data_IF_176803944888
#
_entry.id   IF_176803944888
#
_cell.length_a   1.000
_cell.length_b   1.000
_cell.length_c   1.000
_cell.angle_alpha   90.00
_cell.angle_beta   90.00
_cell.angle_gamma   90.00
#
_symmetry.space_group_name_H-M   'P 1'
#
loop_
_entity.id
_entity.type
_entity.pdbx_description
1 polymer ?
#
# COMPACT_ATOMS: atom_id res chain seq x y z
N UNK A 1 38.88 88.45 27.53
CA UNK A 1 38.02 87.43 26.89
C UNK A 1 37.94 86.04 27.55
N UNK A 2 36.78 86.34 27.48
CA UNK A 2 36.02 84.98 28.62
C UNK A 2 35.66 83.94 27.19
N UNK A 3 36.26 83.16 27.19
CA UNK A 3 35.96 81.74 26.28
C UNK A 3 34.73 80.28 26.79
N UNK A 4 33.45 81.47 26.82
CA UNK A 4 32.50 80.37 26.75
C UNK A 4 32.10 79.27 25.96
N UNK A 5 31.69 78.12 25.45
CA UNK A 5 31.41 77.48 24.60
C UNK A 5 32.43 76.12 24.03
N UNK A 6 32.25 75.22 24.57
CA UNK A 6 33.07 74.14 24.08
C UNK A 6 32.46 72.72 24.75
N UNK A 7 31.93 72.72 25.97
CA UNK A 7 31.61 72.01 26.43
C UNK A 7 29.82 71.26 26.20
N UNK A 8 28.98 72.04 25.48
CA UNK A 8 27.76 72.15 24.81
C UNK A 8 27.76 71.40 23.33
N UNK A 9 28.83 71.53 22.91
CA UNK A 9 28.89 71.06 21.21
C UNK A 9 29.30 69.40 21.57
N UNK A 10 30.50 69.28 22.49
CA UNK A 10 30.60 67.99 23.15
C UNK A 10 30.01 66.89 23.32
N UNK A 11 28.69 67.43 24.30
CA UNK A 11 27.90 66.39 24.83
C UNK A 11 26.68 66.29 23.90
N UNK A 12 26.31 67.33 22.63
CA UNK A 12 25.76 67.29 21.82
C UNK A 12 26.12 65.91 20.91
N UNK A 13 27.62 65.99 20.26
CA UNK A 13 28.35 64.95 19.92
C UNK A 13 27.99 63.65 20.65
N UNK A 14 27.97 63.56 21.72
CA UNK A 14 27.63 62.36 22.33
C UNK A 14 26.61 61.74 22.28
N UNK A 15 25.55 62.62 22.50
CA UNK A 15 24.01 62.24 22.75
C UNK A 15 23.60 61.70 20.56
N UNK A 16 24.13 61.99 20.03
CA UNK A 16 23.69 61.92 19.10
C UNK A 16 24.17 60.51 18.30
N UNK A 17 25.62 60.43 18.78
CA UNK A 17 26.44 58.63 19.12
C UNK A 17 25.32 57.71 19.28
N UNK A 18 25.37 58.56 20.58
CA UNK A 18 24.36 56.74 21.84
C UNK A 18 22.60 57.19 21.04
N UNK A 19 22.27 58.03 20.23
CA UNK A 19 20.51 58.21 19.35
C UNK A 19 21.07 57.08 18.39
N UNK A 20 22.63 57.10 17.06
CA UNK A 20 22.50 56.43 16.51
C UNK A 20 22.43 54.82 16.85
N UNK A 21 23.46 54.84 17.91
CA UNK A 21 23.86 53.32 18.44
C UNK A 21 22.34 52.48 18.80
N UNK A 22 21.79 53.46 19.67
CA UNK A 22 20.61 52.95 20.17
C UNK A 22 19.47 52.37 18.93
N UNK A 23 19.47 53.39 17.98
CA UNK A 23 18.25 52.81 17.03
C UNK A 23 19.15 51.81 15.88
N UNK A 24 20.24 51.85 15.52
CA UNK A 24 21.45 50.61 15.54
C UNK A 24 20.80 49.51 15.86
N UNK A 25 21.05 49.06 17.61
CA UNK A 25 20.70 48.15 18.00
C UNK A 25 19.07 47.71 17.93
N UNK A 26 18.22 48.59 17.97
CA UNK A 26 16.81 48.79 18.19
C UNK A 26 16.61 48.08 16.60
N UNK A 27 17.08 47.98 15.32
CA UNK A 27 17.02 47.95 14.20
C UNK A 27 17.00 46.28 13.87
N UNK A 28 18.47 46.16 14.34
CA UNK A 28 19.30 44.52 14.45
C UNK A 28 17.89 43.55 15.35
N UNK A 29 17.65 44.33 16.43
CA UNK A 29 16.79 43.15 17.01
C UNK A 29 15.68 43.21 16.74
N UNK A 30 15.09 44.33 15.83
CA UNK A 30 13.35 43.80 15.25
C UNK A 30 13.90 43.22 13.70
N UNK A 31 14.67 43.59 13.41
CA UNK A 31 14.92 42.69 11.96
C UNK A 31 15.39 41.27 12.53
N UNK A 32 15.95 40.90 13.06
CA UNK A 32 15.95 39.15 13.70
C UNK A 32 14.57 38.88 14.59
N UNK A 33 13.73 39.64 15.06
CA UNK A 33 12.51 39.71 15.62
C UNK A 33 11.79 39.23 14.71
N UNK A 34 11.26 39.70 13.18
CA UNK A 34 10.79 39.66 11.76
C UNK A 34 11.12 38.62 11.38
N UNK A 35 12.64 38.26 11.40
CA UNK A 35 12.82 36.98 10.57
C UNK A 35 12.35 35.75 11.14
N UNK A 36 12.42 35.52 12.62
CA UNK A 36 11.90 34.39 13.34
C UNK A 36 10.54 34.35 13.81
N UNK A 37 9.70 35.83 13.57
CA UNK A 37 7.93 35.65 12.91
C UNK A 37 8.15 35.07 12.12
N UNK A 38 8.45 35.71 10.55
CA UNK A 38 8.43 34.76 9.15
C UNK A 38 8.52 33.18 9.45
N UNK A 39 9.85 32.60 9.89
CA UNK A 39 10.22 31.52 10.28
C UNK A 39 9.03 30.50 10.56
N UNK A 40 8.62 31.06 12.37
CA UNK A 40 7.56 30.84 13.21
C UNK A 40 6.14 30.46 12.57
N UNK A 41 5.60 31.42 12.08
CA UNK A 41 4.38 31.56 10.77
C UNK A 41 4.41 30.31 9.54
N UNK A 42 5.45 30.45 8.96
CA UNK A 42 5.70 29.51 7.92
C UNK A 42 5.86 28.13 8.59
N UNK A 43 6.21 27.77 9.95
CA UNK A 43 6.01 26.58 10.38
C UNK A 43 4.67 26.27 10.64
N UNK A 44 4.10 27.14 11.33
CA UNK A 44 2.60 27.52 11.36
C UNK A 44 1.54 26.53 10.32
N UNK A 45 1.76 27.68 9.54
CA UNK A 45 0.97 27.29 8.19
C UNK A 45 1.21 25.56 7.61
N UNK A 46 2.47 25.18 7.52
CA UNK A 46 3.38 23.76 7.00
C UNK A 46 2.44 22.79 7.78
N UNK A 47 2.57 23.29 8.96
CA UNK A 47 1.81 21.90 10.36
C UNK A 47 0.68 21.73 10.05
N UNK A 48 -0.33 23.18 9.64
CA UNK A 48 -1.69 23.37 9.75
C UNK A 48 -2.08 22.29 8.18
N UNK A 49 -1.38 22.65 7.22
CA UNK A 49 -1.41 21.73 6.00
C UNK A 49 -1.24 20.45 6.05
N UNK A 50 -0.34 20.17 6.89
CA UNK A 50 0.47 19.04 7.26
C UNK A 50 -1.06 18.17 7.76
N UNK A 51 -1.60 18.56 9.08
CA UNK A 51 -2.92 18.20 9.68
C UNK A 51 -4.16 17.80 8.68
N UNK A 52 -4.15 18.89 7.86
CA UNK A 52 -5.62 18.90 7.30
C UNK A 52 -5.19 17.76 5.98
N UNK A 53 -4.29 18.08 5.17
CA UNK A 53 -4.31 16.44 4.47
C UNK A 53 -4.37 15.20 5.19
N UNK A 54 -3.94 14.83 6.28
CA UNK A 54 -3.96 13.93 6.80
C UNK A 54 -5.49 13.77 7.04
N UNK A 55 -6.12 14.51 7.71
CA UNK A 55 -7.81 14.27 7.59
C UNK A 55 -8.77 13.84 6.22
N UNK A 56 -7.93 14.69 4.67
CA UNK A 56 -8.72 14.40 3.88
C UNK A 56 -8.37 12.90 3.53
N UNK A 57 -7.30 12.17 4.04
CA UNK A 57 -6.97 10.87 3.82
C UNK A 57 -7.67 9.82 4.71
N UNK A 58 -7.87 10.13 5.88
CA UNK A 58 -8.38 9.48 6.79
C UNK A 58 -10.02 9.45 6.38
N UNK A 59 -10.39 10.27 6.10
CA UNK A 59 -11.93 10.38 5.49
C UNK A 59 -12.17 9.41 4.32
N UNK A 60 -10.85 9.57 3.68
CA UNK A 60 -10.80 8.60 1.93
C UNK A 60 -10.85 7.27 2.28
N UNK A 61 -9.84 6.95 3.47
CA UNK A 61 -10.22 5.38 4.14
C UNK A 61 -11.32 5.36 4.76
N UNK A 62 -11.85 5.80 5.75
CA UNK A 62 -13.19 5.28 6.32
C UNK A 62 -14.20 5.23 4.95
N UNK A 63 -14.41 6.13 4.31
CA UNK A 63 -15.26 6.29 3.11
C UNK A 63 -14.88 4.72 2.21
N UNK A 64 -13.44 4.58 2.07
CA UNK A 64 -13.31 3.20 1.89
C UNK A 64 -13.63 1.95 2.26
N UNK A 65 -13.55 2.05 4.03
CA UNK A 65 -14.03 0.87 4.37
C UNK A 65 -15.38 0.39 4.39
N UNK A 66 -16.33 1.67 4.40
CA UNK A 66 -17.90 1.88 4.26
C UNK A 66 -18.47 1.43 2.86
N UNK A 67 -17.41 1.43 1.70
CA UNK A 67 -18.12 1.06 0.57
C UNK A 67 -17.98 -0.57 0.54
N UNK A 68 -15.95 -1.27 1.00
CA UNK A 68 -16.02 -2.52 1.14
C UNK A 68 -17.23 -3.13 2.16
N UNK A 69 -17.96 -2.23 3.43
CA UNK A 69 -18.82 -2.90 3.95
C UNK A 69 -19.85 -3.05 3.28
N UNK A 70 -20.35 -2.30 2.56
CA UNK A 70 -21.78 -1.76 2.16
C UNK A 70 -21.84 -2.64 0.85
N UNK A 71 -20.65 -3.40 0.25
CA UNK A 71 -20.54 -4.02 -1.32
C UNK A 71 -21.20 -5.63 -0.30
N UNK A 72 -20.51 -5.64 0.77
CA UNK A 72 -20.49 -7.37 1.63
C UNK A 72 -21.89 -7.77 1.65
N UNK A 73 -22.93 -6.45 2.09
CA UNK A 73 -23.77 -6.68 2.37
C UNK A 73 -24.77 -7.08 1.42
N UNK A 74 -24.67 -6.23 0.00
CA UNK A 74 -25.46 -6.80 -1.11
C UNK A 74 -24.51 -7.94 -1.50
N UNK A 75 -24.02 -7.98 -1.71
CA UNK A 75 -23.25 -9.26 -2.38
C UNK A 75 -22.53 -10.17 -1.68
N UNK A 76 -22.41 -11.67 -1.71
CA UNK A 76 -20.90 -12.15 -0.56
C UNK A 76 -19.93 -12.20 -2.13
N UNK A 77 -20.15 -12.42 -3.12
CA UNK A 77 -19.25 -12.07 -3.82
C UNK A 77 -18.62 -11.16 -4.06
N UNK A 78 -16.73 -11.30 -4.30
CA UNK A 78 -16.26 -10.03 -4.39
C UNK A 78 -15.54 -10.22 -6.17
N UNK A 79 -16.59 -8.89 -6.49
CA UNK A 79 -16.14 -9.09 -8.19
C UNK A 79 -15.50 -7.65 -8.65
N UNK A 80 -15.13 -7.82 -9.93
CA UNK A 80 -14.26 -6.30 -10.50
C UNK A 80 -14.88 -5.49 -10.88
N UNK A 81 -16.29 -5.71 -11.70
CA UNK A 81 -17.90 -5.01 -11.68
C UNK A 81 -18.42 -4.50 -10.34
N UNK A 82 -17.70 -4.65 -9.09
CA UNK A 82 -18.37 -3.56 -7.97
C UNK A 82 -18.23 -2.71 -7.61
N UNK A 83 -18.62 -1.36 -6.94
CA UNK A 83 -18.37 0.09 -6.94
C UNK A 83 -17.13 0.41 -6.19
N UNK A 84 -16.60 -0.90 -4.90
CA UNK A 84 -15.73 -0.54 -4.05
C UNK A 84 -14.13 -0.36 -4.72
N UNK A 85 -14.15 -1.11 -6.04
CA UNK A 85 -12.66 -1.14 -7.01
C UNK A 85 -12.10 0.52 -7.58
N UNK A 86 -13.13 1.52 -7.47
CA UNK A 86 -12.73 3.14 -7.31
C UNK A 86 -13.81 3.68 -6.65
N UNK A 87 -12.34 5.11 -5.97
CA UNK A 87 -13.38 5.76 -4.68
C UNK A 87 -13.25 7.02 -4.97
N UNK A 88 -13.81 7.93 -5.30
CA UNK A 88 -14.09 9.44 -5.60
C UNK A 88 -14.67 10.23 -4.07
N UNK A 89 -14.30 10.67 -3.46
CA UNK A 89 -14.85 11.48 -2.24
C UNK A 89 -14.12 12.50 -2.13
N UNK A 90 -14.73 13.82 -2.90
CA UNK A 90 -14.51 15.22 -2.65
C UNK A 90 -12.96 14.86 -3.58
N UNK A 91 -12.01 15.63 -2.90
CA UNK A 91 -11.03 15.79 -3.16
C UNK A 91 -10.05 14.69 -3.06
N UNK A 92 -10.56 13.51 -2.54
CA UNK A 92 -9.66 11.96 -2.17
C UNK A 92 -9.80 11.79 -3.67
N UNK A 93 -9.33 10.75 -4.29
CA UNK A 93 -9.46 9.75 -5.18
C UNK A 93 -8.55 8.65 -4.83
N UNK A 94 -9.04 7.40 -5.13
CA UNK A 94 -8.63 6.15 -4.71
C UNK A 94 -8.59 5.15 -5.50
N UNK A 95 -7.74 3.82 -5.52
CA UNK A 95 -8.33 2.64 -6.10
C UNK A 95 -8.61 1.09 -5.25
N UNK A 96 -9.39 0.87 -4.50
CA UNK A 96 -9.15 -0.47 -3.67
C UNK A 96 -8.89 -1.91 -4.61
N UNK A 97 -7.63 -2.55 -4.37
CA UNK A 97 -7.45 -3.66 -5.41
C UNK A 97 -7.57 -4.82 -4.30
N UNK A 98 -8.18 -6.04 -5.07
CA UNK A 98 -8.27 -6.64 -4.00
C UNK A 98 -7.04 -8.07 -4.10
N UNK A 99 -6.50 -7.88 -2.97
CA UNK A 99 -5.32 -9.08 -2.29
C UNK A 99 -5.21 -10.14 -2.49
N UNK A 100 -6.48 -10.89 -2.53
CA UNK A 100 -7.01 -12.33 -2.78
C UNK A 100 -7.08 -12.38 -4.37
N UNK A 101 -7.17 -11.91 -4.89
CA UNK A 101 -6.68 -12.15 -7.01
C UNK A 101 -5.39 -12.34 -7.00
N UNK A 102 -4.59 -12.44 -5.99
CA UNK A 102 -3.11 -12.75 -6.27
C UNK A 102 -2.53 -13.55 -5.61
N UNK A 103 -1.41 -14.18 -5.89
CA UNK A 103 -0.79 -15.69 -5.13
C UNK A 103 -0.29 -15.25 -3.78
N UNK A 104 -0.61 -15.72 -3.30
CA UNK A 104 -0.34 -15.14 -1.41
C UNK A 104 0.83 -16.11 -1.07
N UNK A 105 2.26 -15.02 -0.93
CA UNK A 105 3.57 -15.83 -0.85
C UNK A 105 3.12 -16.67 0.82
N UNK A 106 2.55 -15.97 1.44
CA UNK A 106 2.21 -16.91 2.63
C UNK A 106 1.48 -18.40 3.02
N UNK A 107 1.06 -18.53 1.73
CA UNK A 107 1.01 -20.17 1.20
C UNK A 107 1.77 -20.67 1.38
N UNK A 108 3.27 -20.53 1.00
CA UNK A 108 4.14 -21.36 0.99
C UNK A 108 4.14 -22.29 2.00
N UNK A 109 3.59 -21.98 3.73
CA UNK A 109 3.73 -22.63 4.52
C UNK A 109 2.81 -22.66 4.87
N UNK A 110 2.45 -23.54 5.59
CA UNK A 110 1.08 -24.24 6.27
C UNK A 110 1.02 -25.11 7.28
N UNK A 111 0.55 -24.67 8.61
CA UNK A 111 0.55 -25.62 9.88
C UNK A 111 2.11 -25.92 10.17
N UNK A 112 3.46 -24.87 9.99
CA UNK A 112 4.56 -25.22 10.26
C UNK A 112 5.28 -26.03 9.46
N UNK A 113 4.87 -26.57 7.97
CA UNK A 113 5.51 -27.18 7.19
C UNK A 113 5.16 -26.48 6.09
N UNK A 114 6.32 -26.92 4.67
CA UNK A 114 6.09 -26.56 3.61
C UNK A 114 4.82 -27.47 2.63
N UNK A 115 4.15 -26.02 2.45
CA UNK A 115 2.90 -26.33 1.31
C UNK A 115 3.90 -26.53 -0.53
N UNK A 116 4.17 -27.91 -0.46
CA UNK A 116 4.90 -28.49 -2.07
C UNK A 116 4.16 -28.04 -3.12
N UNK A 117 2.43 -28.05 -3.12
CA UNK A 117 1.65 -27.38 -4.04
C UNK A 117 1.92 -25.79 -4.18
N UNK A 118 1.67 -25.22 -3.07
CA UNK A 118 1.60 -23.43 -3.28
C UNK A 118 3.26 -23.14 -3.95
N UNK A 119 4.36 -23.89 -3.81
CA UNK A 119 5.58 -24.16 -3.92
C UNK A 119 5.43 -23.92 -5.41
N UNK A 120 4.81 -25.42 -6.13
CA UNK A 120 5.32 -25.32 -7.55
C UNK A 120 4.05 -24.54 -7.98
N UNK A 121 2.92 -24.23 -7.76
CA UNK A 121 2.17 -23.13 -7.92
C UNK A 121 2.87 -21.65 -7.72
N UNK A 122 3.67 -21.14 -7.40
CA UNK A 122 4.44 -20.12 -7.16
C UNK A 122 5.41 -20.53 -8.07
N UNK A 123 6.09 -21.18 -8.58
CA UNK A 123 7.15 -21.29 -9.62
C UNK A 123 6.60 -21.64 -10.70
N UNK A 124 5.62 -21.66 -11.09
CA UNK A 124 4.94 -21.50 -12.60
C UNK A 124 4.51 -20.57 -13.05
N UNK A 125 3.84 -19.54 -11.51
CA UNK A 125 3.95 -18.24 -12.13
C UNK A 125 5.13 -17.08 -12.36
N UNK A 126 5.93 -17.67 -11.82
CA UNK A 126 7.06 -17.17 -11.83
C UNK A 126 7.70 -17.23 -13.41
N UNK A 127 7.98 -18.45 -13.80
CA UNK A 127 8.22 -19.05 -14.76
C UNK A 127 7.48 -18.14 -15.96
N UNK A 128 5.93 -18.17 -16.00
CA UNK A 128 4.98 -17.35 -16.72
C UNK A 128 5.47 -16.09 -17.15
N UNK A 129 5.74 -15.54 -15.95
CA UNK A 129 6.00 -14.06 -15.82
C UNK A 129 7.55 -13.70 -16.18
N UNK A 130 8.24 -14.85 -16.46
CA UNK A 130 9.61 -14.59 -17.07
C UNK A 130 10.57 -14.40 -16.13
N UNK A 131 10.34 -14.82 -14.57
CA UNK A 131 11.25 -14.50 -13.29
C UNK A 131 12.11 -15.73 -13.77
N UNK A 132 13.68 -15.19 -13.36
CA UNK A 132 14.57 -16.26 -13.11
C UNK A 132 14.00 -17.36 -12.05
N UNK A 133 14.21 -18.40 -12.44
CA UNK A 133 14.49 -19.70 -11.87
C UNK A 133 14.72 -19.34 -10.57
N UNK A 134 16.02 -18.97 -10.18
CA UNK A 134 17.06 -18.71 -9.04
C UNK A 134 16.68 -17.58 -8.64
N UNK A 135 16.28 -16.65 -8.95
CA UNK A 135 15.19 -15.24 -8.14
C UNK A 135 14.06 -16.04 -7.20
N UNK A 136 12.99 -16.98 -8.26
CA UNK A 136 12.02 -17.29 -7.90
C UNK A 136 12.38 -18.26 -6.19
N UNK A 137 13.57 -19.15 -6.41
CA UNK A 137 13.84 -20.01 -5.90
C UNK A 137 14.17 -19.32 -4.16
N UNK A 138 15.12 -17.95 -4.42
CA UNK A 138 15.64 -17.11 -3.43
C UNK A 138 14.48 -16.04 -3.11
N UNK A 139 13.65 -16.09 -3.41
CA UNK A 139 11.97 -15.52 -3.04
C UNK A 139 11.07 -16.66 -2.25
N UNK A 140 11.14 -17.67 -2.85
CA UNK A 140 10.03 -18.52 -1.85
C UNK A 140 11.29 -19.14 -0.32
N UNK A 141 12.63 -19.30 -0.26
CA UNK A 141 13.95 -18.85 0.72
C UNK A 141 13.51 -18.10 1.64
N UNK A 142 13.54 -17.29 0.78
CA UNK A 142 13.57 -15.91 2.10
C UNK A 142 11.84 -16.08 3.34
N UNK A 143 11.29 -16.06 2.17
CA UNK A 143 9.32 -16.27 2.81
C UNK A 143 9.38 -17.59 3.78
N UNK A 144 9.79 -18.67 3.80
CA UNK A 144 9.73 -20.04 4.08
C UNK A 144 11.00 -20.15 5.54
N UNK A 145 11.53 -19.48 5.29
CA UNK A 145 13.03 -19.24 6.44
C UNK A 145 12.28 -18.52 7.02
N UNK A 146 11.19 -17.17 7.35
CA UNK A 146 10.49 -16.51 8.01
C UNK A 146 9.42 -17.36 8.85
N UNK A 147 9.21 -18.37 8.63
CA UNK A 147 8.17 -19.28 9.42
C UNK A 147 8.94 -19.92 10.29
N UNK A 148 8.42 -20.32 11.41
CA UNK A 148 9.09 -21.68 12.27
C UNK A 148 8.54 -22.71 11.52
N UNK A 149 9.27 -23.92 11.40
CA UNK A 149 8.94 -25.44 10.67
C UNK A 149 8.97 -26.56 12.12
N UNK A 150 8.60 -27.33 11.64
CA UNK A 150 8.44 -28.70 12.55
C UNK A 150 9.79 -28.71 13.40
N UNK A 151 10.67 -28.49 14.32
CA UNK A 151 11.73 -28.24 15.03
C UNK A 151 12.75 -27.48 14.98
N UNK A 152 12.28 -26.36 13.85
CA UNK A 152 13.25 -25.62 13.53
C UNK A 152 13.00 -24.23 13.82
N UNK A 153 13.28 -23.18 14.30
CA UNK A 153 13.00 -21.48 14.67
C UNK A 153 12.59 -20.83 13.49
N UNK A 154 12.11 -19.90 13.09
CA UNK A 154 12.04 -19.21 11.86
C UNK A 154 13.90 -18.09 12.03
N UNK A 155 14.48 -18.09 10.74
CA UNK A 155 15.84 -17.56 10.80
C UNK A 155 15.80 -16.04 10.42
N UNK A 156 14.76 -15.56 10.09
CA UNK A 156 14.06 -14.09 9.54
C UNK A 156 12.70 -13.64 9.98
N UNK A 157 12.52 -12.32 10.43
CA UNK A 157 11.30 -11.84 10.30
C UNK A 157 10.33 -11.85 9.33
N UNK A 158 9.33 -12.63 9.78
CA UNK A 158 7.83 -12.43 8.79
C UNK A 158 7.77 -11.14 7.93
N UNK A 159 7.86 -11.49 6.17
CA UNK A 159 7.57 -10.10 5.71
C UNK A 159 6.40 -9.49 6.06
N UNK A 160 6.32 -8.42 6.14
CA UNK A 160 4.98 -7.72 6.28
C UNK A 160 4.63 -6.89 5.20
N UNK A 161 5.12 -6.39 3.84
CA UNK A 161 5.35 -6.28 2.56
C UNK A 161 6.07 -6.26 1.53
N UNK A 162 5.91 -7.04 0.46
CA UNK A 162 7.17 -7.32 -0.56
C UNK A 162 7.94 -6.66 -0.68
N UNK A 163 7.94 -5.46 -0.44
CA UNK A 163 9.07 -4.45 -0.01
C UNK A 163 10.65 -5.09 0.87
N UNK A 164 9.79 -6.14 1.45
CA UNK A 164 10.86 -6.89 2.72
C UNK A 164 11.81 -7.91 1.44
N UNK A 165 11.18 -8.56 0.66
CA UNK A 165 12.35 -8.74 -0.27
C UNK A 165 13.41 -8.11 -1.10
N UNK A 166 13.36 -6.82 -1.44
CA UNK A 166 14.13 -5.77 -1.40
C UNK A 166 15.78 -5.88 -1.27
N UNK A 167 16.48 -5.76 -1.76
CA UNK A 167 17.93 -6.70 -1.61
C UNK A 167 18.58 -7.84 -2.00
N UNK A 168 17.26 -8.74 -2.70
CA UNK A 168 17.62 -10.22 -2.44
C UNK A 168 18.11 -10.14 -4.20
N UNK A 169 19.44 -10.93 -4.23
CA UNK A 169 20.10 -10.98 -5.44
C UNK A 169 19.46 -11.48 -6.59
N UNK A 170 18.97 -10.72 -7.74
CA UNK A 170 18.61 -10.50 -9.18
C UNK A 170 17.13 -10.40 -8.87
N UNK A 171 16.45 -10.05 -7.94
CA UNK A 171 15.23 -9.76 -7.52
C UNK A 171 15.60 -7.95 -7.73
N UNK A 172 15.10 -7.22 -9.33
CA UNK A 172 15.56 -5.79 -9.49
C UNK A 172 14.28 -5.35 -8.72
N UNK A 173 14.39 -3.56 -8.59
CA UNK A 173 13.16 -2.97 -7.95
C UNK A 173 12.28 -3.06 -8.99
N UNK A 174 12.80 -3.18 -10.72
CA UNK A 174 11.44 -3.75 -11.94
C UNK A 174 10.84 -4.58 -11.95
N UNK A 175 11.49 -5.64 -11.42
CA UNK A 175 10.97 -7.13 -11.31
C UNK A 175 10.11 -7.31 -10.37
N UNK A 176 10.48 -7.01 -9.04
CA UNK A 176 9.56 -6.82 -7.76
C UNK A 176 8.26 -6.32 -7.59
N UNK A 177 8.61 -4.95 -8.93
CA UNK A 177 7.76 -3.97 -9.28
C UNK A 177 6.66 -4.34 -10.05
N UNK A 178 7.02 -5.54 -11.22
CA UNK A 178 6.30 -6.62 -11.98
C UNK A 178 5.34 -7.37 -11.42
N UNK A 179 6.04 -8.18 -9.93
CA UNK A 179 5.72 -8.82 -9.33
C UNK A 179 4.40 -8.54 -8.55
N UNK A 180 4.35 -7.05 -8.11
CA UNK A 180 3.09 -6.81 -7.21
C UNK A 180 1.94 -7.24 -7.68
N UNK A 181 1.85 -7.27 -9.28
CA UNK A 181 0.27 -7.24 -10.14
C UNK A 181 0.05 -8.33 -9.84
N UNK A 182 0.73 -9.58 -9.35
CA UNK A 182 0.27 -10.94 -9.10
C UNK A 182 0.62 -11.67 -8.02
N UNK A 183 1.03 -11.72 -7.00
CA UNK A 183 1.60 -11.69 -5.57
C UNK A 183 1.59 -10.65 -4.38
N UNK A 184 1.21 -11.08 -3.32
CA UNK A 184 0.78 -10.51 -2.10
C UNK A 184 1.45 -11.19 -0.59
N UNK A 185 1.32 -10.59 0.15
CA UNK A 185 1.58 -10.89 1.27
C UNK A 185 0.70 -10.66 2.43
N UNK A 186 -0.11 -11.99 2.85
CA UNK A 186 -1.15 -11.42 3.84
C UNK A 186 -0.74 -12.34 5.23
N UNK A 187 -1.33 -11.54 6.11
CA UNK A 187 -0.90 -12.40 7.38
C UNK A 187 -1.38 -13.28 7.91
N UNK A 188 -2.61 -14.20 6.66
CA UNK A 188 -3.03 -15.51 7.06
C UNK A 188 -2.42 -16.42 5.45
N UNK A 189 -2.66 -17.50 5.52
CA UNK A 189 -3.11 -18.39 4.57
C UNK A 189 -4.46 -18.00 3.93
N UNK A 190 -4.30 -17.83 2.38
CA UNK A 190 -6.10 -17.56 1.91
C UNK A 190 -5.90 -18.27 0.31
N UNK A 191 -7.10 -18.46 0.12
CA UNK A 191 -7.37 -19.13 -1.47
C UNK A 191 -7.87 -17.69 -2.10
N UNK A 192 -6.89 -18.00 -3.38
CA UNK A 192 -7.55 -16.98 -4.44
C UNK A 192 -8.78 -16.89 -5.09
N UNK A 193 -8.89 -16.02 -4.67
CA UNK A 193 -10.40 -15.28 -5.43
C UNK A 193 -10.52 -15.16 -7.25
N UNK A 194 -11.13 -16.38 -7.76
CA UNK A 194 -11.37 -16.44 -8.98
C UNK A 194 -12.16 -15.04 -10.07
N UNK A 195 -12.88 -14.40 -9.26
CA UNK A 195 -13.48 -13.41 -9.68
C UNK A 195 -12.46 -12.25 -9.77
N UNK A 196 -11.43 -12.14 -9.49
CA UNK A 196 -10.58 -11.08 -9.29
C UNK A 196 -9.31 -11.55 -10.29
N UNK A 197 -8.56 -12.54 -9.97
CA UNK A 197 -7.64 -13.13 -10.19
C UNK A 197 -7.17 -13.31 -12.01
N UNK A 198 -6.15 -12.79 -11.87
CA UNK A 198 -5.48 -12.71 -13.39
C UNK A 198 -5.07 -14.00 -14.02
N UNK A 199 -5.48 -14.33 -15.71
CA UNK A 199 -5.04 -15.46 -15.88
C UNK A 199 -4.01 -16.34 -15.42
N UNK A 200 -2.54 -15.17 -15.22
CA UNK A 200 -1.03 -15.68 -15.21
C UNK A 200 -1.36 -16.33 -13.58
N UNK A 201 -2.30 -15.79 -13.10
CA UNK A 201 -2.66 -16.07 -11.10
C UNK A 201 -3.32 -17.75 -11.57
N UNK A 202 -4.11 -18.04 -12.07
CA UNK A 202 -5.13 -19.02 -12.18
C UNK A 202 -4.42 -20.38 -13.16
N UNK A 203 -3.71 -20.18 -14.16
CA UNK A 203 -3.12 -21.07 -14.40
C UNK A 203 -1.81 -21.56 -13.42
N UNK A 204 -0.98 -20.72 -12.81
CA UNK A 204 -0.05 -21.12 -11.65
C UNK A 204 -1.39 -21.34 -10.52
N UNK A 205 -2.12 -21.32 -10.06
CA UNK A 205 -2.59 -22.25 -9.08
C UNK A 205 -3.45 -23.21 -9.34
N UNK A 206 -4.36 -23.53 -10.66
CA UNK A 206 -4.81 -24.57 -11.05
C UNK A 206 -3.86 -25.61 -11.99
N UNK A 207 -3.94 -27.13 -11.24
CA UNK A 207 -2.84 -27.48 -11.87
C UNK A 207 -3.70 -27.82 -13.36
N UNK A 208 -2.96 -28.30 -13.97
CA UNK A 208 -2.70 -28.43 -15.83
C UNK A 208 -3.75 -27.61 -16.47
N UNK A 209 -4.39 -26.01 -16.12
CA UNK A 209 -4.69 -25.29 -16.72
C UNK A 209 -3.70 -24.22 -17.44
N UNK A 210 -3.58 -24.33 -18.68
CA UNK A 210 -3.17 -23.58 -19.90
C UNK A 210 -3.52 -22.52 -19.47
N UNK A 211 -2.29 -21.24 -19.87
CA UNK A 211 -2.42 -19.98 -19.92
C UNK A 211 -3.74 -19.49 -20.83
N UNK A 212 -3.43 -20.39 -22.14
CA UNK A 212 -5.10 -19.52 -23.20
C UNK A 212 -6.24 -20.02 -22.59
N UNK A 213 -6.27 -21.64 -21.92
CA UNK A 213 -7.49 -21.49 -21.15
C UNK A 213 -7.75 -20.48 -20.14
N UNK A 214 -7.04 -20.09 -19.57
CA UNK A 214 -7.39 -19.33 -18.48
C UNK A 214 -7.58 -18.00 -18.76
N UNK A 215 -6.89 -17.16 -19.83
CA UNK A 215 -7.57 -16.03 -20.81
C UNK A 215 -8.92 -16.49 -21.21
N UNK A 216 -9.24 -17.39 -21.73
CA UNK A 216 -10.80 -17.30 -22.35
C UNK A 216 -11.61 -17.55 -21.07
N UNK A 217 -11.31 -18.01 -20.04
CA UNK A 217 -11.93 -18.11 -18.96
C UNK A 217 -12.03 -16.95 -18.44
N UNK A 218 -11.10 -15.77 -17.94
CA UNK A 218 -10.97 -14.49 -17.54
C UNK A 218 -12.29 -13.78 -18.61
N UNK A 219 -11.80 -14.06 -20.11
CA UNK A 219 -12.97 -13.24 -20.83
C UNK A 219 -14.22 -13.33 -20.51
N UNK A 220 -14.31 -14.61 -20.87
CA UNK A 220 -16.09 -15.22 -20.08
C UNK A 220 -16.79 -14.11 -19.01
N UNK A 221 -15.25 -14.50 -17.91
CA UNK A 221 -16.12 -13.88 -16.31
C UNK A 221 -16.03 -12.41 -16.72
N UNK A 222 -15.57 -11.60 -17.28
CA UNK A 222 -15.50 -10.10 -17.30
C UNK A 222 -16.32 -9.73 -18.42
N UNK A 223 -16.84 -10.58 -19.12
CA UNK A 223 -18.32 -10.17 -20.10
C UNK A 223 -19.13 -10.26 -19.22
N UNK A 224 -19.71 -10.60 -18.05
CA UNK A 224 -20.57 -10.53 -17.01
C UNK A 224 -20.72 -12.18 -16.38
N UNK A 225 -19.99 -13.12 -16.95
CA UNK A 225 -20.39 -14.48 -16.65
C UNK A 225 -19.44 -14.37 -14.93
N UNK A 226 -19.98 -14.03 -14.33
CA UNK A 226 -18.76 -14.28 -12.68
C UNK A 226 -18.75 -15.69 -12.01
N UNK A 227 -18.17 -16.27 -11.65
CA UNK A 227 -18.62 -17.65 -11.08
C UNK A 227 -18.96 -17.10 -9.57
N UNK A 228 -19.42 -18.31 -9.26
CA UNK A 228 -20.96 -17.94 -8.26
C UNK A 228 -20.73 -18.75 -7.12
N UNK A 229 -19.81 -19.97 -7.42
CA UNK A 229 -19.32 -20.20 -6.50
C UNK A 229 -17.93 -21.42 -6.98
N UNK A 230 -17.96 -22.19 -6.12
CA UNK A 230 -16.12 -22.87 -6.41
C UNK A 230 -16.55 -24.16 -7.34
N UNK A 231 -17.82 -25.09 -7.48
CA UNK A 231 -17.95 -26.28 -7.98
C UNK A 231 -18.73 -25.19 -9.47
N UNK A 232 -19.17 -24.44 -9.60
CA UNK A 232 -19.07 -23.39 -11.06
C UNK A 232 -18.20 -23.07 -11.39
N UNK A 233 -17.08 -22.89 -11.22
CA UNK A 233 -15.37 -22.39 -11.11
C UNK A 233 -14.89 -23.65 -11.66
N UNK A 234 -14.97 -24.77 -11.39
CA UNK A 234 -14.37 -25.93 -11.47
C UNK A 234 -14.69 -26.48 -12.89
N UNK A 235 -16.30 -26.53 -12.54
CA UNK A 235 -17.24 -27.25 -14.04
C UNK A 235 -16.29 -25.99 -15.32
N UNK A 236 -16.13 -24.91 -15.19
CA UNK A 236 -15.50 -24.39 -16.41
C UNK A 236 -14.51 -24.70 -16.71
N UNK A 237 -13.75 -25.25 -15.80
CA UNK A 237 -11.90 -25.56 -16.83
C UNK A 237 -12.03 -26.39 -17.71
N UNK A 238 -13.09 -27.07 -17.69
CA UNK A 238 -13.04 -28.66 -18.43
C UNK A 238 -12.12 -29.58 -18.18
N UNK A 239 -11.68 -29.51 -17.02
CA UNK A 239 -10.60 -30.34 -16.59
C UNK A 239 -10.76 -31.65 -15.94
N UNK A 240 -11.33 -32.88 -16.42
CA UNK A 240 -12.05 -34.07 -15.70
C UNK A 240 -11.24 -34.57 -15.02
N UNK A 241 -10.00 -34.30 -14.76
CA UNK A 241 -8.75 -35.08 -13.56
C UNK A 241 -8.75 -34.26 -12.95
N UNK A 242 -9.11 -32.86 -12.48
CA UNK A 242 -8.79 -31.80 -11.63
C UNK A 242 -10.25 -31.86 -10.76
N UNK A 243 -9.60 -32.15 -9.38
CA UNK A 243 -10.90 -32.86 -8.38
C UNK A 243 -10.91 -31.02 -7.47
N UNK A 244 -12.46 -30.99 -7.35
CA UNK A 244 -13.06 -29.57 -6.61
C UNK A 244 -11.92 -29.12 -5.73
N UNK A 245 -11.66 -29.85 -4.64
CA UNK A 245 -11.14 -30.05 -3.30
C UNK A 245 -9.49 -29.91 -3.90
N UNK A 246 -8.83 -30.18 -4.64
CA UNK A 246 -7.83 -29.78 -5.03
C UNK A 246 -7.36 -28.38 -5.27
N UNK A 247 -8.36 -27.70 -5.69
CA UNK A 247 -8.67 -26.12 -6.29
C UNK A 247 -8.54 -25.43 -5.01
N UNK A 248 -7.48 -24.32 -4.81
CA UNK A 248 -7.75 -23.38 -3.63
C UNK A 248 -7.75 -21.82 -4.36
N UNK A 249 -9.36 -22.13 -5.15
CA UNK A 249 -9.45 -21.30 -5.81
C UNK A 249 -10.71 -20.90 -5.36
N UNK A 250 -11.65 -19.74 -4.51
CA UNK A 250 -12.76 -19.44 -3.87
C UNK A 250 -13.49 -18.34 -4.57
N UNK A 251 -14.50 -17.33 -4.72
CA UNK A 251 -14.90 -16.63 -4.75
C UNK A 251 -15.17 -15.27 -4.35
N UNK A 252 -14.89 -15.36 -2.79
CA UNK A 252 -14.76 -14.11 -2.04
C UNK A 252 -13.56 -14.13 -1.29
N UNK A 253 -13.37 -12.45 -0.84
CA UNK A 253 -12.39 -12.10 -0.35
C UNK A 253 -12.17 -10.82 0.50
N UNK A 254 -11.47 -10.79 1.58
CA UNK A 254 -11.53 -10.32 3.12
C UNK A 254 -10.31 -9.03 3.20
N UNK A 255 -9.66 -9.47 1.94
CA UNK A 255 -7.90 -8.61 2.21
C UNK A 255 -7.97 -7.74 1.24
N UNK A 256 -8.09 -6.32 1.23
CA UNK A 256 -7.93 -5.39 0.23
C UNK A 256 -7.06 -4.42 0.17
N UNK A 257 -6.25 -3.66 -0.59
CA UNK A 257 -5.18 -2.98 -0.65
C UNK A 257 -6.18 -1.70 -1.13
N UNK A 258 -5.77 -0.60 -0.37
CA UNK A 258 -6.29 1.03 -0.87
C UNK A 258 -5.25 1.52 -0.79
N UNK A 259 -4.88 2.15 -2.44
CA UNK A 259 -4.11 3.23 -2.85
C UNK A 259 -4.95 4.61 -3.27
N UNK A 260 -4.29 5.65 -2.25
CA UNK A 260 -5.24 6.74 -2.68
C UNK A 260 -4.26 8.08 -2.89
N UNK A 261 -4.95 9.24 -2.57
CA UNK A 261 -4.40 10.30 -2.69
C UNK A 261 -5.39 11.60 -2.64
N UNK A 262 -4.89 12.35 -1.89
CA UNK A 262 -5.62 13.58 -1.96
C UNK A 262 -4.93 15.16 -2.55
N UNK A 263 -5.33 15.99 -3.26
CA UNK A 263 -5.09 17.07 -3.65
C UNK A 263 -5.41 18.47 -2.94
N UNK A 264 -4.91 19.06 -2.54
CA UNK A 264 -4.94 20.31 -1.60
C UNK A 264 -4.30 21.69 -2.12
N UNK A 265 -4.63 22.71 -2.91
CA UNK A 265 -4.24 23.22 -3.26
C UNK A 265 -2.75 22.97 -4.43
N UNK A 266 -1.53 22.93 -4.06
CA UNK A 266 -0.08 22.29 -4.07
C UNK A 266 0.05 21.29 -3.99
N UNK A 267 -0.10 20.75 -2.51
CA UNK A 267 0.13 19.71 -1.93
C UNK A 267 -0.67 18.33 -2.36
N UNK A 268 0.02 17.20 -2.69
CA UNK A 268 -0.10 15.92 -3.21
C UNK A 268 -0.05 14.96 -1.73
N UNK A 269 -0.91 14.76 -0.77
CA UNK A 269 -0.92 13.65 -0.26
C UNK A 269 -1.11 12.17 -0.60
N UNK A 270 -0.69 10.90 -0.40
CA UNK A 270 -1.08 9.80 -0.90
C UNK A 270 -1.11 8.55 0.60
N UNK A 271 -2.20 7.82 0.34
CA UNK A 271 -2.08 7.20 1.44
C UNK A 271 -2.02 5.26 0.73
N UNK A 272 -1.66 4.67 1.46
CA UNK A 272 -1.53 3.03 1.16
C UNK A 272 -1.72 1.87 2.60
N UNK A 273 -2.87 1.69 2.15
CA UNK A 273 -3.80 0.80 3.26
C UNK A 273 -3.72 -0.56 2.95
N UNK A 274 -3.32 -1.73 3.96
CA UNK A 274 -4.20 -3.13 3.72
C UNK A 274 -5.35 -3.09 4.71
N UNK A 275 -6.45 -3.40 4.32
CA UNK A 275 -7.92 -3.46 4.90
C UNK A 275 -7.81 -5.08 5.27
N UNK A 276 -8.82 -5.23 5.99
CA UNK A 276 -9.29 -6.68 6.13
C UNK A 276 -10.78 -6.46 6.99
N UNK A 277 -11.96 -6.50 5.93
CA UNK A 277 -13.00 -7.47 5.95
C UNK A 277 -14.05 -8.51 6.06
N UNK A 278 -13.78 -8.72 7.32
CA UNK A 278 -14.28 -10.30 8.06
C UNK A 278 -16.25 -10.23 7.83
N UNK A 279 -16.44 -11.36 7.70
CA UNK A 279 -17.94 -11.84 7.51
C UNK A 279 -18.77 -10.83 7.92
N UNK A 280 -18.95 -10.96 9.76
CA UNK A 280 -19.72 -10.33 9.89
C UNK A 280 -19.09 -9.04 10.76
N UNK A 281 -18.36 -7.97 10.87
CA UNK A 281 -17.91 -6.98 11.25
C UNK A 281 -17.36 -5.64 10.15
N UNK A 282 -17.22 -4.93 10.25
CA UNK A 282 -17.16 -3.40 9.54
C UNK A 282 -15.24 -4.08 9.25
N UNK A 283 -14.82 -3.19 7.58
CA UNK A 283 -13.24 -3.58 7.36
C UNK A 283 -12.62 -2.85 8.67
N UNK A 284 -11.50 -3.56 9.01
CA UNK A 284 -10.40 -3.10 10.42
C UNK A 284 -9.26 -2.74 9.32
N UNK A 285 -8.60 -1.51 9.50
CA UNK A 285 -7.11 -1.14 9.08
C UNK A 285 -5.97 -1.97 9.83
N UNK A 286 -5.71 -2.79 8.85
CA UNK A 286 -4.47 -3.50 9.17
C UNK A 286 -2.89 -2.62 9.72
N UNK A 287 -2.45 -2.41 8.58
CA UNK A 287 -1.65 -0.62 8.26
C UNK A 287 -1.94 0.09 7.94
N UNK A 288 -1.44 1.43 7.53
CA UNK A 288 -1.98 2.56 7.03
C UNK A 288 -0.63 3.29 6.64
N UNK A 289 -0.18 3.72 5.82
CA UNK A 289 0.88 4.26 5.15
C UNK A 289 0.84 6.13 4.34
N UNK A 290 1.06 6.49 5.30
CA UNK A 290 1.00 8.07 4.38
C UNK A 290 2.20 8.54 3.91
N UNK A 291 2.39 8.54 2.33
CA UNK A 291 3.41 9.36 1.55
C UNK A 291 2.85 11.04 1.48
N UNK A 292 3.92 11.74 1.13
CA UNK A 292 4.12 13.18 1.33
C UNK A 292 4.93 13.58 -0.08
#
# INVERSE_FOLDING_TARGET
MKRYSSAAAKQRGMAIISALLIAAVVAVIAGGMLTRQTVFTRGLEAEQLRVQGQWLLQGGLERSRQLLWAARQKDVLTRLDQPWVRIQAGVFEGRIDDEQGKFNLRNLVNREQLDAEQLHSFERLCRTLGVDPAVSRRISQRVIASYAQKGLPAKYPMLRSLDDLSGLEGLTPEVLQRLQAYISVLPGNTWVNGNTASAEVLSAVVPQLSLSQAHGLVAERDNGHWFINRGDFVNRLHLPQVAVDSVQVGITSEWFRLQGQARRERRRVTIDALLHRPEDREPKVIWSRVGV
#
